data_IF_747037380942
#
_entry.id   IF_747037380942
#
_cell.length_a   1.000
_cell.length_b   1.000
_cell.length_c   1.000
_cell.angle_alpha   90.00
_cell.angle_beta   90.00
_cell.angle_gamma   90.00
#
_symmetry.space_group_name_H-M   'P 1'
#
loop_
_entity.id
_entity.type
_entity.pdbx_description
1 polymer ?
#
# COMPACT_ATOMS: atom_id res chain seq x y z
N UNK A 1 33.15 68.31 -45.03
CA UNK A 1 34.08 67.83 -44.27
C UNK A 1 34.41 66.81 -43.63
N UNK A 2 35.47 66.44 -44.31
CA UNK A 2 35.72 64.69 -43.99
C UNK A 2 36.94 64.28 -43.14
N UNK A 3 35.96 63.55 -42.32
CA UNK A 3 37.08 62.78 -41.07
C UNK A 3 37.55 61.42 -41.40
N UNK A 4 38.71 61.38 -41.32
CA UNK A 4 39.47 59.96 -41.01
C UNK A 4 38.86 58.99 -40.20
N UNK A 5 38.79 57.82 -40.83
CA UNK A 5 38.95 56.77 -39.96
C UNK A 5 39.92 55.72 -39.45
N UNK A 6 40.75 56.18 -38.52
CA UNK A 6 42.15 55.16 -37.99
C UNK A 6 41.70 53.78 -37.82
N UNK A 7 41.59 52.86 -38.47
CA UNK A 7 42.22 51.36 -37.77
C UNK A 7 43.38 51.14 -37.29
N UNK A 8 42.60 50.75 -35.82
CA UNK A 8 43.40 49.69 -35.15
C UNK A 8 43.68 48.49 -34.96
N UNK A 9 44.65 47.74 -35.73
CA UNK A 9 44.99 46.39 -35.75
C UNK A 9 45.50 45.98 -34.76
N UNK A 10 44.58 45.26 -34.13
CA UNK A 10 45.34 44.51 -32.17
C UNK A 10 45.32 43.44 -32.87
N UNK A 11 46.83 43.02 -32.86
CA UNK A 11 47.42 41.60 -32.70
C UNK A 11 47.27 40.72 -31.18
N UNK A 12 46.38 39.82 -31.42
CA UNK A 12 46.63 39.25 -29.93
C UNK A 12 47.37 37.77 -30.78
N UNK A 13 48.54 37.39 -30.17
CA UNK A 13 49.57 36.40 -30.24
C UNK A 13 49.04 35.84 -28.86
N UNK A 14 48.37 34.26 -29.56
CA UNK A 14 47.85 33.23 -28.65
C UNK A 14 49.20 32.41 -28.18
N UNK A 15 49.88 32.55 -27.13
CA UNK A 15 50.44 31.41 -26.56
C UNK A 15 49.83 30.37 -26.23
N UNK A 16 49.88 29.15 -27.64
CA UNK A 16 49.68 28.19 -27.25
C UNK A 16 50.32 27.32 -25.94
N UNK A 17 50.35 27.28 -24.65
CA UNK A 17 50.75 26.36 -23.53
C UNK A 17 50.24 24.77 -23.67
N UNK A 18 50.76 24.07 -24.22
CA UNK A 18 51.03 22.37 -23.90
C UNK A 18 51.28 21.82 -23.39
N UNK A 19 50.39 22.14 -21.91
CA UNK A 19 50.91 20.78 -20.81
C UNK A 19 50.66 19.65 -20.96
N UNK A 20 51.16 18.50 -21.11
CA UNK A 20 50.58 17.23 -21.02
C UNK A 20 49.96 16.94 -19.88
N UNK A 21 48.04 17.06 -20.08
CA UNK A 21 47.65 16.14 -19.45
C UNK A 21 48.09 14.42 -19.49
N UNK A 22 48.47 13.97 -18.19
CA UNK A 22 48.92 13.19 -17.88
C UNK A 22 47.43 12.47 -17.15
N UNK A 23 46.69 11.70 -18.18
CA UNK A 23 45.85 11.27 -17.70
C UNK A 23 46.15 9.89 -16.51
N UNK A 24 45.64 10.79 -15.29
CA UNK A 24 45.61 9.50 -13.86
C UNK A 24 44.45 9.06 -14.63
N UNK A 25 45.17 7.94 -14.75
CA UNK A 25 43.45 6.57 -14.46
C UNK A 25 42.98 6.78 -13.19
N UNK A 26 42.13 7.07 -12.88
CA UNK A 26 41.00 7.25 -12.23
C UNK A 26 40.66 5.78 -12.31
N UNK A 27 41.21 4.61 -11.48
CA UNK A 27 40.32 2.83 -11.76
C UNK A 27 39.27 3.71 -10.77
N UNK A 28 38.14 3.40 -11.93
CA UNK A 28 36.68 3.84 -11.51
C UNK A 28 36.64 2.39 -10.76
N UNK A 29 37.22 2.22 -9.03
CA UNK A 29 36.38 1.08 -8.51
C UNK A 29 34.81 1.07 -8.80
N UNK A 30 34.39 0.25 -9.39
CA UNK A 30 33.16 0.06 -9.32
C UNK A 30 32.34 -0.34 -8.10
N UNK A 31 31.73 1.21 -7.65
CA UNK A 31 31.30 0.85 -6.21
C UNK A 31 30.14 -0.06 -6.30
N UNK A 32 30.23 -1.01 -5.49
CA UNK A 32 29.08 -1.92 -4.81
C UNK A 32 28.17 -1.29 -4.80
N UNK A 33 27.16 -1.64 -5.95
CA UNK A 33 25.91 -1.02 -6.19
C UNK A 33 25.59 -1.47 -4.80
N UNK A 34 24.92 -0.69 -3.29
CA UNK A 34 23.91 -0.81 -2.63
C UNK A 34 22.77 -1.08 -2.76
N UNK A 35 22.44 -1.36 -3.67
CA UNK A 35 20.85 -1.14 -3.86
C UNK A 35 20.59 -2.43 -2.95
N UNK A 36 19.66 -2.51 -2.21
CA UNK A 36 18.79 -3.73 -1.44
C UNK A 36 18.71 -4.56 -2.46
N UNK A 37 19.03 -6.23 -1.91
CA UNK A 37 18.47 -7.15 -2.56
C UNK A 37 17.93 -8.29 -1.52
N UNK A 38 16.87 -8.76 -1.50
CA UNK A 38 16.11 -9.78 -0.89
C UNK A 38 16.54 -10.88 -0.59
N UNK A 39 17.47 -11.15 -2.19
CA UNK A 39 17.41 -12.58 -2.00
C UNK A 39 19.19 -13.18 -1.73
N UNK A 40 18.97 -14.55 -0.86
CA UNK A 40 20.13 -14.61 -0.06
C UNK A 40 20.72 -15.99 -1.37
N UNK A 41 21.40 -16.89 -0.82
CA UNK A 41 22.11 -17.81 -1.38
C UNK A 41 21.14 -19.17 -0.84
N UNK A 42 21.29 -19.73 -1.63
CA UNK A 42 20.28 -21.59 -1.40
C UNK A 42 18.64 -21.35 -1.12
N UNK A 43 18.25 -20.02 -2.02
CA UNK A 43 16.78 -20.07 -2.25
C UNK A 43 16.14 -19.78 -0.86
N UNK A 44 17.31 -19.06 -0.28
CA UNK A 44 16.74 -17.91 1.37
C UNK A 44 16.48 -16.53 0.79
N UNK A 45 15.61 -16.19 1.36
CA UNK A 45 15.45 -14.61 1.05
C UNK A 45 15.83 -13.21 2.55
N UNK A 46 15.47 -12.88 2.84
CA UNK A 46 15.96 -11.69 3.66
C UNK A 46 14.84 -10.66 3.67
N UNK A 47 14.34 -10.13 4.89
CA UNK A 47 13.58 -9.45 5.13
C UNK A 47 14.11 -8.20 5.31
N UNK A 48 14.00 -6.44 4.85
CA UNK A 48 12.53 -6.46 4.25
C UNK A 48 12.62 -6.87 2.74
N UNK A 49 11.46 -6.80 1.78
CA UNK A 49 11.72 -7.93 0.74
C UNK A 49 11.32 -6.70 -0.02
N UNK A 50 10.67 -6.11 0.36
CA UNK A 50 10.89 -4.11 -0.28
C UNK A 50 11.35 -3.29 0.50
N UNK A 51 12.97 -2.71 0.60
CA UNK A 51 13.57 -1.90 1.38
C UNK A 51 12.66 -0.19 1.00
N UNK A 52 11.86 -0.19 0.79
CA UNK A 52 11.05 1.41 0.19
C UNK A 52 9.81 1.37 0.89
N UNK A 53 9.13 2.89 0.54
CA UNK A 53 8.29 3.14 1.12
C UNK A 53 7.07 2.41 0.26
N UNK A 54 6.53 1.42 1.04
CA UNK A 54 5.03 0.74 0.52
C UNK A 54 4.33 0.43 1.55
N UNK A 55 3.59 1.58 2.10
CA UNK A 55 2.64 1.18 3.14
C UNK A 55 1.81 0.89 2.88
N UNK A 56 1.10 -0.21 4.03
CA UNK A 56 -0.23 -1.03 3.77
C UNK A 56 -0.46 -1.90 2.60
N UNK A 57 0.49 -2.78 2.94
CA UNK A 57 0.55 -3.30 1.43
C UNK A 57 -0.65 -4.28 1.12
N UNK A 58 -1.25 -4.65 0.21
CA UNK A 58 -2.32 -5.78 0.30
C UNK A 58 -1.57 -6.66 -1.33
N UNK A 59 -1.94 -7.76 -1.06
CA UNK A 59 -1.68 -8.58 -2.47
C UNK A 59 -2.84 -9.44 -2.84
N UNK A 60 -2.87 -10.08 -4.20
CA UNK A 60 -4.04 -10.86 -4.61
C UNK A 60 -3.21 -12.13 -5.15
N UNK A 61 -3.41 -13.21 -5.56
CA UNK A 61 -3.14 -14.18 -6.74
C UNK A 61 -3.77 -14.12 -7.18
N UNK A 62 -3.16 -14.50 -9.08
CA UNK A 62 -3.93 -14.89 -9.96
C UNK A 62 -3.35 -16.16 -10.93
N UNK A 63 -3.20 -17.27 -10.69
CA UNK A 63 -2.71 -18.19 -11.09
C UNK A 63 -1.37 -18.78 -10.56
N UNK A 64 -0.26 -18.24 -11.18
CA UNK A 64 1.13 -18.33 -10.41
C UNK A 64 1.32 -16.96 -10.31
N UNK A 65 1.05 -16.44 -10.36
CA UNK A 65 1.28 -14.69 -10.02
C UNK A 65 0.99 -13.52 -9.45
N UNK A 66 1.58 -13.08 -8.53
CA UNK A 66 0.91 -11.96 -6.87
C UNK A 66 1.03 -10.54 -7.79
N UNK A 67 0.25 -9.70 -7.38
CA UNK A 67 0.05 -8.48 -7.74
C UNK A 67 -0.18 -7.58 -6.59
N UNK A 68 0.72 -6.03 -5.96
CA UNK A 68 0.60 -6.01 -5.00
C UNK A 68 0.65 -4.49 -5.13
N UNK A 69 -0.36 -3.89 -4.30
CA UNK A 69 -0.29 -2.49 -4.11
C UNK A 69 -0.72 -1.54 -2.79
N UNK A 70 -0.22 -0.83 -2.37
CA UNK A 70 0.21 -0.23 -1.21
C UNK A 70 -0.73 1.42 -1.25
N UNK A 71 -0.79 2.46 -0.11
CA UNK A 71 -0.77 3.79 0.25
C UNK A 71 -0.15 4.60 -0.95
N UNK A 72 -0.34 5.25 -1.70
CA UNK A 72 0.39 6.49 -2.07
C UNK A 72 0.02 8.14 -1.83
N UNK A 73 -0.73 8.03 -0.43
CA UNK A 73 -0.82 9.22 -0.07
C UNK A 73 -1.62 10.17 -1.25
N UNK A 74 -0.75 11.54 -1.17
CA UNK A 74 -0.42 12.39 -1.75
C UNK A 74 0.37 12.48 -3.25
N UNK A 75 1.55 11.28 -3.23
CA UNK A 75 2.22 10.91 -4.48
C UNK A 75 1.43 10.34 -5.87
N UNK A 76 1.97 10.75 -7.01
CA UNK A 76 1.49 10.44 -8.45
C UNK A 76 2.29 9.80 -9.02
N UNK A 77 2.04 9.23 -9.91
CA UNK A 77 0.79 8.21 -10.12
C UNK A 77 1.07 7.30 -9.05
N UNK A 78 -0.66 7.23 -7.95
CA UNK A 78 -0.94 6.81 -7.29
C UNK A 78 -1.45 5.29 -7.13
N UNK A 79 -1.32 4.56 -6.20
CA UNK A 79 -1.88 3.09 -6.54
C UNK A 79 -1.13 1.96 -6.93
N UNK A 80 0.20 1.87 -7.50
CA UNK A 80 1.19 1.38 -7.97
C UNK A 80 0.93 0.04 -7.97
N UNK A 81 0.85 -0.88 -8.89
CA UNK A 81 0.55 -1.75 -9.01
C UNK A 81 2.23 -2.34 -9.40
N UNK A 82 2.46 -3.63 -8.54
CA UNK A 82 3.62 -4.47 -8.52
C UNK A 82 3.25 -6.09 -8.62
N UNK A 83 4.18 -6.54 -9.76
CA UNK A 83 4.13 -8.16 -10.25
C UNK A 83 5.38 -8.64 -9.26
N UNK A 84 4.77 -9.85 -9.05
CA UNK A 84 5.83 -10.94 -8.44
C UNK A 84 5.47 -12.19 -8.78
N UNK A 85 6.63 -13.20 -9.47
CA UNK A 85 6.36 -14.50 -9.14
C UNK A 85 6.14 -15.81 -8.20
N UNK A 86 7.24 -15.14 -6.87
CA UNK A 86 7.91 -15.85 -5.84
C UNK A 86 7.51 -14.76 -4.59
N UNK A 87 6.81 -13.34 -4.37
CA UNK A 87 7.02 -12.27 -3.20
C UNK A 87 7.80 -11.97 -2.85
N UNK A 88 9.27 -12.41 -3.39
CA UNK A 88 10.39 -11.98 -2.82
C UNK A 88 10.99 -10.46 -3.90
N UNK A 89 10.78 -10.94 -5.10
CA UNK A 89 10.98 -10.02 -6.14
C UNK A 89 9.95 -9.48 -6.88
N UNK A 90 10.05 -8.37 -6.66
CA UNK A 90 9.14 -7.36 -6.97
C UNK A 90 9.13 -6.44 -8.17
N UNK A 91 8.59 -6.39 -9.41
CA UNK A 91 8.46 -5.14 -10.19
C UNK A 91 7.35 -4.25 -10.12
N UNK A 92 7.34 -2.69 -10.24
CA UNK A 92 6.15 -1.79 -10.66
C UNK A 92 5.90 -2.33 -12.12
N UNK A 93 4.43 -2.56 -12.28
CA UNK A 93 4.34 -2.89 -14.04
C UNK A 93 3.33 -1.93 -14.28
N UNK A 94 2.61 -1.30 -13.29
CA UNK A 94 1.35 0.28 -13.80
C UNK A 94 1.65 1.06 -12.58
N UNK A 95 0.03 1.51 -13.05
CA UNK A 95 -0.18 2.50 -11.36
C UNK A 95 -1.80 2.52 -11.89
N UNK A 96 -2.47 2.52 -10.61
CA UNK A 96 -4.18 2.30 -11.03
C UNK A 96 -4.46 4.05 -10.97
N UNK A 97 -4.04 4.80 -10.66
CA UNK A 97 -4.34 6.44 -10.63
C UNK A 97 -3.40 7.05 -11.18
N UNK A 98 -3.34 7.75 -12.01
CA UNK A 98 -2.49 8.85 -13.05
C UNK A 98 -2.44 10.00 -12.67
N UNK A 99 -3.37 10.57 -13.46
CA UNK A 99 -3.57 11.93 -13.07
C UNK A 99 -5.10 12.75 -13.16
N UNK A 100 -6.07 11.96 -13.06
CA UNK A 100 -7.24 12.89 -12.51
C UNK A 100 -8.18 12.02 -11.58
N UNK A 101 -6.69 12.11 -9.98
CA UNK A 101 -7.67 12.21 -9.30
C UNK A 101 -8.32 13.19 -8.58
N UNK A 102 -9.91 13.19 -8.10
CA UNK A 102 -10.88 13.94 -7.65
C UNK A 102 -9.85 14.57 -6.54
N UNK A 103 -9.57 15.77 -6.05
CA UNK A 103 -8.99 16.67 -5.13
C UNK A 103 -10.23 17.54 -4.40
N UNK A 104 -10.14 17.60 -3.32
CA UNK A 104 -11.33 18.22 -2.66
C UNK A 104 -11.06 19.91 -3.82
N UNK A 105 -12.00 20.61 -3.96
CA UNK A 105 -11.96 22.04 -4.44
C UNK A 105 -11.36 23.01 -3.48
N UNK A 106 -11.70 22.80 -2.40
CA UNK A 106 -10.35 23.99 -1.29
C UNK A 106 -8.87 23.75 -1.67
N UNK A 107 -8.57 22.65 -2.44
CA UNK A 107 -7.06 22.31 -3.01
C UNK A 107 -7.12 22.31 -4.06
N UNK A 108 -8.23 22.68 -4.76
CA UNK A 108 -8.27 22.80 -6.57
C UNK A 108 -7.42 24.63 -6.64
N UNK A 109 -6.55 25.18 -7.88
CA UNK A 109 -6.40 25.80 -8.01
C UNK A 109 -6.15 27.06 -7.54
N UNK A 110 -5.63 26.98 -6.06
CA UNK A 110 -5.18 27.98 -5.54
C UNK A 110 -3.32 27.76 -5.67
N UNK A 111 -2.88 29.39 -5.97
CA UNK A 111 -1.55 28.92 -5.90
C UNK A 111 -1.27 28.60 -4.44
N UNK A 112 -0.52 27.55 -4.49
CA UNK A 112 -0.24 26.59 -3.16
C UNK A 112 0.84 27.31 -2.82
N UNK A 113 -0.38 28.10 -1.39
CA UNK A 113 0.69 28.32 0.08
C UNK A 113 1.08 26.98 0.59
N UNK A 114 2.20 26.38 -0.01
CA UNK A 114 2.86 25.36 0.74
C UNK A 114 2.74 25.10 2.21
N UNK A 115 2.78 26.36 3.09
CA UNK A 115 2.82 26.71 3.82
C UNK A 115 1.18 25.93 4.93
N UNK A 116 0.23 26.26 4.13
CA UNK A 116 -0.91 26.30 4.71
C UNK A 116 -1.60 25.23 4.24
N UNK A 117 -1.38 24.53 3.12
CA UNK A 117 -2.08 23.73 1.91
C UNK A 117 -1.50 22.17 1.74
N UNK A 118 -0.41 22.31 1.83
CA UNK A 118 0.59 21.00 1.39
C UNK A 118 0.11 20.25 3.32
N UNK A 119 -0.79 19.09 2.85
CA UNK A 119 -1.25 18.32 3.60
C UNK A 119 -0.51 17.28 3.44
N UNK A 120 0.96 16.91 3.85
CA UNK A 120 1.32 15.27 3.62
C UNK A 120 0.25 14.14 4.06
N UNK A 121 0.33 12.66 3.56
CA UNK A 121 0.08 11.64 4.13
C UNK A 121 -2.02 11.88 4.02
N UNK A 122 -2.14 13.27 2.84
CA UNK A 122 -3.98 12.91 2.77
C UNK A 122 -4.29 11.92 1.22
N UNK A 123 -5.53 11.67 0.87
CA UNK A 123 -5.71 11.14 -0.56
C UNK A 123 -6.04 9.79 -0.12
N UNK A 124 -4.99 9.23 -0.68
CA UNK A 124 -4.76 7.53 -1.48
C UNK A 124 -4.11 7.07 -0.14
N UNK A 125 -5.23 6.41 1.11
CA UNK A 125 -4.55 5.59 2.20
C UNK A 125 -4.90 4.38 1.88
N UNK A 126 -4.83 3.33 2.91
CA UNK A 126 -4.50 1.92 2.68
C UNK A 126 -5.48 1.17 1.79
N UNK A 127 -4.73 0.99 0.41
CA UNK A 127 -6.30 -0.04 -0.56
C UNK A 127 -6.42 -1.29 0.31
N UNK A 128 -7.28 -1.85 -0.85
CA UNK A 128 -6.95 -3.58 -1.05
C UNK A 128 -7.30 -4.11 -2.59
N UNK A 129 -6.29 -4.93 -2.69
CA UNK A 129 -6.60 -5.29 -4.11
C UNK A 129 -7.52 -6.58 -4.28
N UNK A 130 -8.43 -7.13 -5.13
CA UNK A 130 -8.89 -8.23 -5.16
C UNK A 130 -9.16 -8.87 -6.56
N UNK A 131 -8.95 -9.98 -6.95
CA UNK A 131 -9.51 -10.75 -8.02
C UNK A 131 -10.54 -11.20 -8.13
N UNK A 132 -11.49 -10.90 -9.09
CA UNK A 132 -12.99 -11.44 -8.67
C UNK A 132 -13.46 -11.86 -10.33
N UNK A 133 -14.16 -12.45 -10.78
CA UNK A 133 -14.81 -12.88 -12.03
C UNK A 133 -13.81 -12.10 -13.36
N UNK A 134 -12.65 -12.72 -13.12
CA UNK A 134 -11.87 -11.63 -14.74
C UNK A 134 -11.66 -10.53 -14.18
N UNK A 135 -12.00 -9.58 -13.17
CA UNK A 135 -11.28 -8.57 -12.99
C UNK A 135 -10.24 -8.53 -12.04
N UNK A 136 -9.33 -7.39 -11.81
CA UNK A 136 -8.74 -6.87 -11.29
C UNK A 136 -9.41 -5.88 -9.94
N UNK A 137 -9.77 -5.39 -8.58
CA UNK A 137 -10.57 -4.38 -8.18
C UNK A 137 -9.53 -3.91 -7.32
N UNK A 138 -9.82 -2.56 -7.23
CA UNK A 138 -9.26 -2.10 -6.11
C UNK A 138 -9.76 -1.32 -5.69
N UNK A 139 -9.60 -1.11 -4.21
CA UNK A 139 -10.68 -0.14 -2.91
C UNK A 139 -10.05 0.61 -2.01
N UNK A 140 -10.04 1.70 -1.87
CA UNK A 140 -9.36 2.71 -1.29
C UNK A 140 -10.03 3.78 -0.80
N UNK A 141 -9.89 4.18 0.77
CA UNK A 141 -10.32 5.07 1.35
C UNK A 141 -9.36 6.50 1.10
N UNK A 142 -10.65 7.62 1.01
CA UNK A 142 -9.83 8.82 1.01
C UNK A 142 -10.53 9.31 2.39
N UNK A 143 -9.82 9.70 3.33
CA UNK A 143 -10.24 9.85 4.96
C UNK A 143 -10.79 11.14 5.16
N UNK A 144 -11.20 12.64 3.69
CA UNK A 144 -11.67 13.59 3.88
C UNK A 144 -12.90 13.57 2.82
N UNK A 145 -12.86 12.17 1.69
CA UNK A 145 -14.14 12.34 0.64
C UNK A 145 -15.08 11.15 0.95
N UNK A 146 -14.39 9.54 1.18
CA UNK A 146 -14.93 8.02 1.36
C UNK A 146 -14.20 7.25 0.62
N UNK A 147 -14.89 6.07 0.24
CA UNK A 147 -14.63 5.01 0.07
C UNK A 147 -14.62 5.00 -1.44
N UNK A 148 -13.87 4.45 -2.53
CA UNK A 148 -14.03 4.48 -4.06
C UNK A 148 -13.11 3.41 -4.14
N UNK A 149 -13.51 2.46 -5.62
CA UNK A 149 -12.68 1.73 -5.95
C UNK A 149 -12.54 2.25 -7.63
N UNK A 150 -11.48 1.04 -7.99
CA UNK A 150 -11.65 0.78 -9.34
C UNK A 150 -11.29 -0.61 -10.26
N UNK A 151 -11.38 -0.66 -11.30
CA UNK A 151 -10.60 -2.33 -11.78
C UNK A 151 -10.42 -1.72 -12.93
N UNK A 152 -9.76 -3.13 -13.92
CA UNK A 152 -9.25 -3.45 -14.70
C UNK A 152 -9.12 -4.97 -15.06
N UNK A 153 -9.52 -5.42 -16.31
CA UNK A 153 -9.20 -6.58 -16.41
C UNK A 153 -7.37 -7.28 -16.71
N UNK A 154 -6.73 -6.30 -17.24
CA UNK A 154 -5.11 -6.61 -17.31
C UNK A 154 -4.81 -5.44 -16.32
N UNK A 155 -4.02 -5.86 -15.51
CA UNK A 155 -3.30 -5.19 -14.30
C UNK A 155 -2.16 -4.31 -14.64
N UNK A 156 -1.94 -4.54 -16.21
CA UNK A 156 -1.11 -3.33 -16.75
C UNK A 156 -1.85 -2.07 -16.86
N UNK A 157 -3.32 -2.07 -17.16
CA UNK A 157 -4.11 -1.53 -17.34
C UNK A 157 -4.31 -1.18 -18.76
N UNK A 158 -5.54 -0.07 -19.56
CA UNK A 158 -5.91 0.92 -18.30
C UNK A 158 -6.47 0.24 -17.48
N UNK A 159 -6.80 1.16 -16.37
CA UNK A 159 -7.47 1.08 -14.81
C UNK A 159 -8.85 2.08 -15.04
N UNK A 160 -9.93 1.57 -15.01
CA UNK A 160 -11.65 2.42 -15.00
C UNK A 160 -11.47 3.59 -14.26
N UNK A 161 -11.98 4.54 -14.77
CA UNK A 161 -12.26 5.79 -13.83
C UNK A 161 -12.73 5.50 -12.32
N UNK A 162 -12.51 6.29 -10.95
CA UNK A 162 -12.82 5.85 -9.74
C UNK A 162 -14.29 5.82 -9.63
N UNK A 163 -14.50 5.40 -9.22
CA UNK A 163 -16.18 5.16 -8.71
C UNK A 163 -16.18 5.37 -6.86
N UNK A 164 -17.06 6.26 -6.49
CA UNK A 164 -17.55 6.07 -5.30
C UNK A 164 -18.62 5.27 -4.63
N UNK A 165 -17.86 3.91 -3.44
CA UNK A 165 -18.65 3.13 -3.21
C UNK A 165 -20.03 3.71 -1.82
N UNK A 166 -18.75 4.91 -0.84
CA UNK A 166 -19.54 4.87 -0.27
C UNK A 166 -19.19 6.40 -0.06
N UNK A 167 -19.84 7.51 -0.01
CA UNK A 167 -19.46 8.98 0.72
C UNK A 167 -19.25 9.24 2.31
N UNK A 168 -18.30 10.08 3.10
CA UNK A 168 -18.62 10.02 4.12
C UNK A 168 -17.22 10.64 4.32
N UNK A 169 -16.97 11.46 5.29
CA UNK A 169 -15.53 11.66 6.01
C UNK A 169 -15.35 10.40 7.15
N UNK A 170 -13.50 10.58 7.05
CA UNK A 170 -13.14 9.32 8.14
C UNK A 170 -13.31 8.02 7.84
N UNK A 171 -14.18 7.57 6.62
CA UNK A 171 -13.76 5.93 5.99
C UNK A 171 -12.82 5.45 5.60
N UNK A 172 -11.81 4.66 5.92
CA UNK A 172 -10.95 4.13 5.59
C UNK A 172 -10.89 2.88 5.68
N UNK A 173 -9.45 2.23 4.74
CA UNK A 173 -9.48 1.10 5.07
C UNK A 173 -9.92 -0.31 4.66
N UNK A 174 -10.63 0.14 3.43
CA UNK A 174 -11.70 -1.04 3.19
C UNK A 174 -11.41 -2.04 2.17
N UNK A 175 -11.96 -3.40 2.28
CA UNK A 175 -12.05 -4.44 1.69
C UNK A 175 -12.79 -5.18 1.71
N UNK A 176 -13.29 -5.35 0.17
CA UNK A 176 -14.39 -6.23 -0.54
C UNK A 176 -14.40 -7.56 -0.19
N UNK A 177 -15.52 -8.56 -0.13
CA UNK A 177 -15.69 -10.03 -0.18
C UNK A 177 -16.70 -9.98 -0.92
N UNK A 178 -16.66 -10.68 -2.34
CA UNK A 178 -17.58 -11.68 -2.64
C UNK A 178 -17.86 -13.26 -2.03
N UNK A 179 -19.12 -13.32 -1.87
CA UNK A 179 -19.45 -14.83 -1.20
C UNK A 179 -19.91 -15.76 -2.01
N UNK A 180 -19.73 -17.18 -2.02
CA UNK A 180 -20.27 -18.25 -2.49
C UNK A 180 -21.55 -18.29 -2.67
N UNK A 181 -22.17 -17.66 -2.27
CA UNK A 181 -24.17 -17.08 -2.29
C UNK A 181 -24.42 -16.51 -2.84
N UNK A 182 -23.41 -15.27 -3.98
CA UNK A 182 -23.58 -14.10 -4.54
C UNK A 182 -23.89 -12.71 -4.12
N UNK A 183 -23.55 -13.22 -2.99
CA UNK A 183 -23.57 -11.74 -1.85
C UNK A 183 -22.29 -10.74 -1.65
N UNK A 184 -22.59 -9.70 -2.31
CA UNK A 184 -20.78 -8.90 -1.40
C UNK A 184 -21.10 -8.20 -0.02
N UNK A 185 -20.23 -7.85 0.36
CA UNK A 185 -19.53 -7.18 1.57
C UNK A 185 -18.37 -6.36 1.63
N UNK A 186 -18.60 -5.09 1.92
CA UNK A 186 -17.57 -4.35 2.21
C UNK A 186 -16.72 -4.21 4.15
N UNK A 187 -15.50 -4.52 4.70
CA UNK A 187 -15.37 -4.32 5.58
C UNK A 187 -14.68 -2.55 5.46
N UNK A 188 -14.62 -1.83 6.42
CA UNK A 188 -13.85 -0.63 7.04
C UNK A 188 -13.34 -0.59 7.90
N UNK A 189 -12.54 0.79 8.16
CA UNK A 189 -12.73 0.86 9.35
C UNK A 189 -13.13 3.01 9.54
N UNK A 190 -12.01 3.59 10.59
CA UNK A 190 -13.06 4.78 10.84
C UNK A 190 -11.12 5.28 11.37
N UNK A 191 -11.18 6.86 10.57
CA UNK A 191 -10.07 7.75 11.38
C UNK A 191 -10.53 8.56 11.77
N UNK A 192 -10.30 8.47 13.06
CA UNK A 192 -10.48 9.82 14.44
C UNK A 192 -10.58 10.71 14.44
N UNK A 193 -9.62 11.39 13.49
CA UNK A 193 -9.07 12.78 13.02
C UNK A 193 -9.96 13.36 12.44
N UNK A 194 -10.99 12.23 11.47
CA UNK A 194 -11.99 12.99 10.38
C UNK A 194 -13.54 12.53 10.82
N UNK A 195 -13.68 11.02 11.47
CA UNK A 195 -15.15 10.43 11.53
C UNK A 195 -15.08 11.29 13.79
N UNK A 196 -13.97 11.41 14.41
CA UNK A 196 -14.42 11.57 15.22
C UNK A 196 -13.97 10.34 16.25
N UNK A 197 -14.29 9.11 15.93
CA UNK A 197 -14.21 7.56 16.48
C UNK A 197 -13.27 7.21 15.66
N UNK A 198 -12.45 6.35 16.21
CA UNK A 198 -11.54 5.05 15.96
C UNK A 198 -11.58 4.08 16.50
N UNK A 199 -10.67 2.63 16.33
CA UNK A 199 -10.68 1.39 17.04
C UNK A 199 -12.25 0.68 16.64
N UNK A 200 -12.77 1.18 15.72
CA UNK A 200 -13.59 0.34 15.54
C UNK A 200 -14.10 -0.30 13.60
N UNK A 201 -14.51 -1.28 14.07
CA UNK A 201 -14.39 -1.99 12.53
C UNK A 201 -16.07 -2.60 11.73
N UNK A 202 -15.99 -2.19 10.68
CA UNK A 202 -17.82 -2.17 9.91
C UNK A 202 -17.65 -3.20 9.08
N UNK A 203 -18.98 -3.91 8.73
CA UNK A 203 -18.99 -4.17 7.67
C UNK A 203 -20.52 -4.18 6.95
N UNK A 204 -20.68 -3.81 5.53
CA UNK A 204 -21.35 -3.26 5.07
C UNK A 204 -22.08 -4.07 3.82
N UNK A 205 -23.01 -4.20 3.88
CA UNK A 205 -23.56 -4.91 2.18
C UNK A 205 -23.52 -4.55 1.17
N UNK A 206 -22.68 -4.92 0.19
CA UNK A 206 -21.79 -4.01 -1.08
C UNK A 206 -22.82 -4.70 -2.45
N UNK A 207 -23.35 -3.93 -3.08
CA UNK A 207 -23.60 -5.03 -5.15
C UNK A 207 -22.97 -5.93 -5.49
N UNK A 208 -23.12 -7.13 -5.58
CA UNK A 208 -22.79 -7.73 -6.55
C UNK A 208 -21.28 -7.38 -7.09
N UNK A 209 -22.22 -6.26 -8.06
CA UNK A 209 -20.91 -5.43 -9.11
C UNK A 209 -19.24 -4.84 -8.26
N UNK A 210 -19.47 -5.50 -7.45
CA UNK A 210 -18.85 -4.16 -6.62
C UNK A 210 -18.82 -2.49 -6.08
N UNK A 211 -19.51 -2.23 -7.25
CA UNK A 211 -19.69 -0.81 -7.50
C UNK A 211 -20.42 0.56 -6.53
N UNK A 212 -21.00 -0.05 -5.07
CA UNK A 212 -21.38 0.66 -4.34
C UNK A 212 -21.94 -0.34 -2.70
N UNK A 213 -22.28 0.41 -2.05
CA UNK A 213 -22.54 -0.40 -0.68
C UNK A 213 -24.10 0.08 -0.86
N UNK A 214 -25.11 -1.01 -0.59
CA UNK A 214 -26.49 -0.97 -0.82
C UNK A 214 -27.07 -1.11 0.60
N UNK A 215 -26.77 -0.88 1.68
CA UNK A 215 -27.16 -0.76 2.89
C UNK A 215 -26.30 -0.12 4.56
N UNK A 216 -26.86 -0.44 5.65
CA UNK A 216 -25.84 0.57 6.68
C UNK A 216 -25.31 -0.48 6.68
N UNK A 217 -23.48 0.67 7.02
CA UNK A 217 -22.73 -0.32 8.10
C UNK A 217 -22.75 -0.44 9.15
N UNK A 218 -22.55 -2.03 9.85
CA UNK A 218 -22.89 -2.41 11.43
C UNK A 218 -21.50 -2.58 11.73
N UNK A 219 -21.49 -2.22 12.95
CA UNK A 219 -19.92 -2.05 13.57
C UNK A 219 -20.14 -3.61 14.05
N UNK A 220 -18.94 -4.53 13.81
CA UNK A 220 -18.14 -5.94 13.90
C UNK A 220 -18.04 -6.48 15.24
N UNK A 221 -16.64 -4.99 14.86
CA UNK A 221 -15.90 -5.66 16.09
C UNK A 221 -15.69 -4.33 17.20
N UNK A 222 -15.84 -3.98 17.88
CA UNK A 222 -15.19 -2.72 19.27
C UNK A 222 -14.08 -2.96 19.64
N UNK A 223 -12.70 -2.32 19.80
CA UNK A 223 -11.63 -2.58 20.23
C UNK A 223 -10.98 -1.38 21.31
N UNK A 224 -12.38 -0.47 21.50
CA UNK A 224 -11.56 0.14 22.69
C UNK A 224 -10.61 0.33 23.53
N UNK A 225 -11.07 -1.18 24.18
CA UNK A 225 -10.66 -1.70 24.94
C UNK A 225 -9.12 -2.67 24.95
N UNK A 226 -9.33 -3.63 24.38
CA UNK A 226 -8.23 -4.56 24.07
C UNK A 226 -7.38 -4.31 22.95
N UNK A 227 -7.90 -3.58 22.01
CA UNK A 227 -7.17 -3.05 20.54
C UNK A 227 -7.30 -2.13 20.00
N UNK A 228 -6.68 -1.14 20.81
CA UNK A 228 -6.69 0.09 20.57
C UNK A 228 -6.35 0.75 19.54
N UNK A 229 -6.57 1.31 18.36
CA UNK A 229 -6.37 1.36 16.84
C UNK A 229 -6.68 0.81 15.76
N UNK A 230 -7.42 -0.32 16.16
CA UNK A 230 -7.87 -1.54 14.94
C UNK A 230 -8.56 -0.44 13.93
N UNK A 231 -7.62 -1.04 12.94
CA UNK A 231 -7.96 -0.51 11.72
C UNK A 231 -7.39 -1.27 10.22
N UNK A 232 -7.33 -1.03 9.19
CA UNK A 232 -6.55 -1.97 8.23
C UNK A 232 -7.56 -2.91 7.96
N UNK A 233 -8.63 -3.20 7.62
CA UNK A 233 -9.17 -4.47 7.69
C UNK A 233 -8.93 -4.80 6.02
N UNK A 234 -8.74 -6.27 5.90
CA UNK A 234 -8.34 -7.14 5.27
C UNK A 234 -9.57 -8.62 5.37
N UNK A 235 -10.72 -8.63 4.42
CA UNK A 235 -11.28 -9.53 4.60
C UNK A 235 -11.37 -10.82 3.57
N UNK A 236 -11.68 -11.54 3.98
CA UNK A 236 -11.15 -13.02 3.25
C UNK A 236 -12.21 -13.99 4.01
N UNK A 237 -13.04 -15.37 3.36
CA UNK A 237 -13.30 -16.05 3.65
C UNK A 237 -12.57 -17.15 3.59
N UNK A 238 -12.73 -18.10 4.46
CA UNK A 238 -11.99 -19.80 4.44
C UNK A 238 -13.10 -20.54 5.43
N UNK A 239 -13.07 -22.31 5.16
CA UNK A 239 -13.52 -22.68 5.81
C UNK A 239 -14.95 -23.01 6.07
N UNK A 240 -15.50 -21.98 5.27
CA UNK A 240 -17.44 -21.63 5.93
C UNK A 240 -16.80 -20.65 7.01
N UNK A 241 -15.95 -19.96 7.08
CA UNK A 241 -15.78 -18.67 8.21
C UNK A 241 -15.52 -17.22 7.60
N UNK A 242 -16.03 -16.21 7.93
CA UNK A 242 -15.28 -14.85 7.66
C UNK A 242 -13.97 -14.65 8.84
N UNK A 243 -12.89 -14.13 8.24
CA UNK A 243 -11.89 -13.51 8.09
C UNK A 243 -11.93 -11.95 8.47
N UNK A 244 -11.39 -11.06 9.56
CA UNK A 244 -10.88 -9.60 9.03
C UNK A 244 -9.52 -9.98 9.78
N UNK A 245 -8.44 -9.71 8.71
CA UNK A 245 -7.22 -9.00 9.69
C UNK A 245 -7.02 -7.86 9.67
N UNK A 246 -6.57 -7.16 11.22
CA UNK A 246 -6.38 -6.05 11.14
C UNK A 246 -5.44 -5.65 11.89
N UNK A 247 -4.52 -4.26 11.67
CA UNK A 247 -3.82 -4.18 12.99
C UNK A 247 -4.05 -3.53 13.86
N UNK A 248 -3.51 -3.51 14.65
CA UNK A 248 -3.88 -2.83 16.33
C UNK A 248 -2.91 -2.48 16.78
N UNK A 249 -2.72 -1.32 17.83
CA UNK A 249 -1.55 -0.50 18.27
C UNK A 249 -0.75 0.17 18.00
N UNK A 250 -1.33 0.73 16.79
CA UNK A 250 -0.38 1.82 16.10
C UNK A 250 0.58 1.50 14.97
N UNK A 251 0.98 1.90 14.57
CA UNK A 251 2.08 1.97 13.64
C UNK A 251 3.51 1.32 13.78
N UNK A 252 3.66 2.19 14.83
CA UNK A 252 5.24 1.93 14.96
C UNK A 252 5.65 0.89 15.99
N UNK A 253 4.69 0.46 16.79
CA UNK A 253 4.32 -1.09 17.88
C UNK A 253 3.09 -1.63 17.70
N UNK A 254 2.46 -1.75 16.78
CA UNK A 254 1.63 -2.49 16.31
C UNK A 254 1.60 -4.13 16.26
N UNK A 255 0.62 -4.69 16.17
CA UNK A 255 0.28 -5.76 16.27
C UNK A 255 -1.00 -6.35 15.09
N UNK A 256 -1.07 -7.28 14.79
CA UNK A 256 -1.96 -7.87 14.23
C UNK A 256 -2.75 -8.77 14.81
N UNK A 257 -3.80 -8.62 14.39
CA UNK A 257 -5.41 -9.21 14.86
C UNK A 257 -5.61 -10.13 13.77
N UNK A 258 -6.65 -10.81 14.45
CA UNK A 258 -7.51 -11.72 13.13
C UNK A 258 -9.14 -11.86 14.49
N UNK A 259 -10.02 -11.71 13.39
CA UNK A 259 -11.58 -11.99 13.78
C UNK A 259 -12.15 -13.02 13.05
N UNK A 260 -12.42 -13.86 13.80
CA UNK A 260 -13.14 -14.87 12.97
C UNK A 260 -14.57 -14.84 13.37
N UNK A 261 -15.39 -15.64 12.39
CA UNK A 261 -17.00 -15.62 12.64
C UNK A 261 -17.39 -16.76 11.70
N UNK A 262 -18.74 -17.08 11.89
CA UNK A 262 -19.51 -17.88 11.06
C UNK A 262 -20.21 -17.36 10.17
N UNK A 263 -20.54 -15.79 10.42
CA UNK A 263 -21.30 -14.94 10.09
C UNK A 263 -20.29 -13.12 9.98
N UNK A 264 -21.24 -12.84 8.10
CA UNK A 264 -20.15 -11.77 8.16
C UNK A 264 -20.06 -10.64 8.96
N UNK A 265 -21.16 -10.36 9.83
CA UNK A 265 -21.96 -9.42 10.95
C UNK A 265 -21.72 -9.92 11.81
N UNK A 266 -20.74 -11.01 12.43
CA UNK A 266 -20.25 -11.64 13.36
C UNK A 266 -21.26 -12.40 14.19
N UNK A 267 -21.23 -12.57 15.60
CA UNK A 267 -19.89 -12.08 16.57
C UNK A 267 -18.53 -12.70 15.77
N UNK A 268 -17.83 -12.18 16.29
CA UNK A 268 -15.92 -12.66 16.17
C UNK A 268 -15.75 -12.87 16.99
N UNK A 269 -14.58 -13.81 17.42
CA UNK A 269 -13.72 -14.46 17.52
C UNK A 269 -12.96 -13.59 17.67
N UNK A 270 -11.70 -13.55 18.70
CA UNK A 270 -10.05 -12.61 18.47
C UNK A 270 -9.09 -13.31 18.88
N UNK A 271 -8.29 -12.99 17.99
CA UNK A 271 -6.85 -13.53 18.23
C UNK A 271 -5.71 -12.80 17.74
N UNK A 272 -4.63 -12.89 18.25
CA UNK A 272 -3.40 -11.75 18.02
C UNK A 272 -2.46 -12.67 17.17
N UNK A 273 -2.27 -12.99 16.05
CA UNK A 273 -2.00 -13.54 15.16
C UNK A 273 -0.53 -13.17 14.74
N UNK A 274 -0.22 -12.22 14.74
CA UNK A 274 1.04 -11.39 14.53
C UNK A 274 1.81 -10.63 15.70
N UNK A 275 2.65 -10.28 16.55
CA UNK A 275 3.56 -9.89 17.26
C UNK A 275 4.66 -9.26 17.73
N UNK A 276 5.33 -8.61 17.83
CA UNK A 276 6.60 -8.07 17.77
C UNK A 276 7.17 -9.42 19.29
N UNK A 277 8.12 -9.88 18.57
CA UNK A 277 8.77 -11.27 19.36
C UNK A 277 9.44 -10.52 20.27
N UNK A 278 10.18 -11.33 21.15
CA UNK A 278 11.29 -10.95 21.87
C UNK A 278 12.52 -9.93 21.27
N UNK A 279 12.28 -10.08 19.64
CA UNK A 279 13.09 -8.97 19.27
C UNK A 279 13.14 -7.49 19.30
N UNK A 280 13.42 -6.74 20.18
CA UNK A 280 13.02 -5.74 20.04
C UNK A 280 13.55 -4.70 19.54
N UNK A 281 14.64 -4.89 18.78
CA UNK A 281 15.00 -4.41 17.40
C UNK A 281 14.49 -4.25 16.09
N UNK A 282 13.47 -4.66 16.13
CA UNK A 282 12.19 -5.07 15.14
C UNK A 282 11.17 -4.20 15.56
N UNK A 283 10.45 -3.04 15.22
CA UNK A 283 8.63 -2.33 15.29
C UNK A 283 7.87 -4.03 15.15
N UNK A 284 6.71 -3.45 15.64
CA UNK A 284 5.81 -4.54 15.62
C UNK A 284 5.51 -4.81 13.85
N UNK A 285 5.02 -5.86 13.91
CA UNK A 285 4.15 -5.79 12.07
C UNK A 285 2.89 -5.13 12.84
N UNK A 286 2.17 -4.30 10.98
CA UNK A 286 1.15 -3.67 10.90
C UNK A 286 0.79 -3.67 9.49
N UNK A 287 -0.49 -3.82 9.81
CA UNK A 287 -1.72 -3.61 8.11
C UNK A 287 -0.86 -4.51 7.30
N UNK A 288 -1.45 -5.55 6.80
CA UNK A 288 -0.72 -6.84 6.02
C UNK A 288 -1.89 -7.23 5.06
N UNK A 289 -1.39 -8.66 4.39
CA UNK A 289 -2.44 -9.32 3.41
C UNK A 289 -1.56 -10.50 3.91
N UNK A 290 -2.90 -11.52 4.24
CA UNK A 290 -2.72 -13.15 3.62
C UNK A 290 -2.91 -13.25 2.25
N UNK A 291 -1.87 -13.87 1.68
CA UNK A 291 -1.70 -14.84 0.33
C UNK A 291 -1.36 -16.39 0.29
N UNK A 292 -2.14 -17.06 -0.10
CA UNK A 292 -1.78 -18.64 -0.32
C UNK A 292 -1.10 -18.78 -1.55
N UNK A 293 -0.22 -19.74 -1.98
CA UNK A 293 0.54 -19.98 -3.01
C UNK A 293 0.09 -20.89 -3.73
N UNK A 294 0.41 -21.12 -5.27
CA UNK A 294 -0.12 -22.23 -6.07
C UNK A 294 0.30 -23.65 -5.06
N UNK A 295 1.46 -23.90 -4.72
CA UNK A 295 1.73 -24.99 -3.58
C UNK A 295 1.01 -25.58 -2.73
N UNK A 296 0.31 -24.08 -2.28
CA UNK A 296 -0.72 -24.19 -0.61
C UNK A 296 -0.12 -23.89 0.13
N UNK A 297 0.42 -23.34 0.42
CA UNK A 297 1.75 -22.55 1.37
C UNK A 297 1.32 -21.25 1.81
N UNK A 298 0.72 -20.74 2.58
CA UNK A 298 0.42 -19.46 3.16
C UNK A 298 1.42 -18.21 3.52
N UNK A 299 1.22 -17.61 3.27
CA UNK A 299 2.03 -16.04 3.07
C UNK A 299 1.78 -15.04 4.02
N UNK A 300 2.23 -14.14 4.40
CA UNK A 300 1.70 -12.98 5.71
C UNK A 300 2.81 -11.59 4.54
N UNK A 301 2.28 -10.57 3.93
CA UNK A 301 3.07 -9.43 3.87
C UNK A 301 2.59 -8.32 4.59
N UNK A 302 3.34 -7.74 4.82
CA UNK A 302 3.25 -6.35 6.14
C UNK A 302 4.26 -5.75 6.10
N UNK A 303 4.17 -4.75 6.56
CA UNK A 303 5.19 -3.51 6.60
C UNK A 303 5.30 -3.37 8.31
N UNK A 304 6.90 -2.60 8.35
CA UNK A 304 7.08 -2.09 9.33
C UNK A 304 7.77 -0.42 9.03
N UNK A 305 7.24 0.01 10.24
CA UNK A 305 8.05 1.82 10.15
C UNK A 305 9.54 1.41 10.22
N UNK A 306 9.66 2.24 9.80
CA UNK A 306 11.53 2.44 9.41
C UNK A 306 11.92 4.05 9.59
N UNK A 307 10.87 5.13 10.04
CA UNK A 307 10.83 6.19 10.40
C UNK A 307 11.10 7.17 8.74
N UNK A 308 12.06 7.78 8.83
CA UNK A 308 12.31 8.58 7.41
C UNK A 308 12.62 8.25 6.60
N UNK A 309 12.56 6.56 6.34
CA UNK A 309 13.20 6.01 4.78
C UNK A 309 11.41 4.97 4.86
N UNK A 310 10.71 5.29 5.21
CA UNK A 310 9.22 5.09 5.20
C UNK A 310 8.46 4.01 5.92
N UNK A 311 7.70 3.23 5.23
CA UNK A 311 7.55 1.93 6.11
C UNK A 311 7.65 0.31 4.91
N UNK A 312 8.15 -0.15 5.37
CA UNK A 312 8.88 -1.40 4.17
C UNK A 312 8.33 -2.73 4.13
N UNK A 313 7.93 -3.34 3.08
CA UNK A 313 7.39 -4.80 2.99
C UNK A 313 8.07 -5.81 3.82
N UNK A 314 7.58 -6.55 4.53
CA UNK A 314 8.13 -8.00 4.98
C UNK A 314 7.42 -8.98 4.67
N UNK A 315 7.83 -9.86 4.35
CA UNK A 315 7.23 -11.21 4.14
C UNK A 315 7.77 -12.25 5.42
N UNK A 316 6.46 -13.32 5.55
CA UNK A 316 6.41 -14.17 6.68
C UNK A 316 5.75 -15.35 6.51
N UNK A 317 6.09 -16.53 6.72
CA UNK A 317 4.84 -17.24 6.67
C UNK A 317 4.27 -17.49 7.51
N UNK A 318 3.53 -17.85 6.84
CA UNK A 318 2.02 -18.53 7.83
C UNK A 318 1.24 -19.89 8.07
N UNK A 319 0.87 -19.99 9.17
CA UNK A 319 -0.04 -21.13 9.25
C UNK A 319 -0.87 -21.00 9.49
N UNK A 320 -2.43 -21.60 9.48
CA UNK A 320 -3.29 -21.52 9.74
C UNK A 320 -2.98 -22.79 10.90
N UNK A 321 -3.35 -22.74 12.52
CA UNK A 321 -3.28 -23.23 13.31
C UNK A 321 -4.65 -24.22 13.69
N UNK A 322 -4.72 -25.06 14.84
CA UNK A 322 -5.41 -25.58 15.56
C UNK A 322 -6.88 -24.53 15.66
N UNK A 323 -7.84 -25.05 14.99
CA UNK A 323 -9.30 -24.40 14.84
C UNK A 323 -9.14 -23.39 13.51
N UNK A 324 -8.59 -23.50 12.77
CA UNK A 324 -8.61 -22.62 11.50
C UNK A 324 -8.12 -21.05 11.80
N UNK A 325 -7.02 -21.03 12.35
CA UNK A 325 -6.37 -19.67 13.03
C UNK A 325 -5.05 -19.28 11.94
N UNK A 326 -4.79 -18.49 11.49
CA UNK A 326 -3.52 -18.22 10.92
C UNK A 326 -2.52 -17.49 12.38
N UNK A 327 -1.48 -18.47 11.95
CA UNK A 327 -0.17 -17.52 12.79
C UNK A 327 0.86 -17.33 12.16
N UNK A 328 1.51 -16.13 11.68
CA UNK A 328 2.86 -15.69 11.08
C UNK A 328 3.52 -16.66 11.90
N UNK A 329 5.25 -16.73 11.55
CA UNK A 329 6.04 -17.80 12.46
C UNK A 329 7.23 -17.28 12.24
#
# INVERSE_FOLDING_TARGET
MKIKSHSLLCLLATIALSSPLTAMGVNAQKAASHTWNPNVKNGMYRNPVIDADYSDPDVCRVGNDYYMTSSSFQCFPGLQILHSTDLVNWEIISAALLDDYPVLPEYQGTELDWRKKVQHGNYVWAPSIRYHDGWFYIYCGDPDQGLFMTKTQDPRGPWEPITWVMKGKGLIDCCPLWDEDGKAYLSHGCAGSRAGIKSVLFVAPMSPDGTKVIGPSRIVYDGHEDQPTIEGTKFYKRNGYYYIMSPAGGVKYGWQVELRSKNPYGPYEEYVGMAQGKNKKVNGPHQGAWVDTQNGEDWFLHFQDKHAYGRVVHLQPAKWGCKDRSTAI
#
